data_IF_879357178752
#
_entry.id   IF_879357178752
#
_cell.length_a   1.000
_cell.length_b   1.000
_cell.length_c   1.000
_cell.angle_alpha   90.00
_cell.angle_beta   90.00
_cell.angle_gamma   90.00
#
_symmetry.space_group_name_H-M   'P 1'
#
loop_
_entity.id
_entity.type
_entity.pdbx_description
1 polymer ?
#
# COMPACT_ATOMS: atom_id res chain seq x y z
N UNK A 1 56.53 -30.20 -16.49
CA UNK A 1 55.49 -29.31 -16.78
C UNK A 1 55.25 -28.68 -15.15
N UNK A 2 55.92 -27.48 -15.32
CA UNK A 2 55.63 -26.47 -14.50
C UNK A 2 54.08 -25.62 -14.62
N UNK A 3 53.31 -26.14 -12.88
CA UNK A 3 52.31 -25.62 -12.50
C UNK A 3 52.25 -24.54 -12.34
N UNK A 4 51.66 -23.75 -13.04
CA UNK A 4 51.13 -22.33 -12.67
C UNK A 4 49.95 -22.37 -11.69
N UNK A 5 50.60 -21.79 -10.63
CA UNK A 5 49.66 -21.58 -9.35
C UNK A 5 48.76 -20.13 -9.91
N UNK A 6 47.09 -20.43 -9.59
CA UNK A 6 46.32 -18.92 -9.71
C UNK A 6 46.32 -18.45 -9.17
N UNK A 7 46.93 -17.39 -8.47
CA UNK A 7 46.42 -16.64 -6.84
C UNK A 7 45.13 -15.81 -7.45
N UNK A 8 44.27 -16.60 -6.94
CA UNK A 8 42.76 -15.52 -6.79
C UNK A 8 43.09 -14.45 -5.45
N UNK A 9 43.25 -13.45 -6.41
CA UNK A 9 42.67 -12.27 -5.13
C UNK A 9 41.53 -12.26 -4.81
N UNK A 10 41.85 -12.69 -3.26
CA UNK A 10 40.00 -12.94 -2.50
C UNK A 10 39.96 -11.47 -1.91
N UNK A 11 38.41 -11.31 -2.17
CA UNK A 11 37.80 -10.05 -0.97
C UNK A 11 38.08 -9.93 0.20
N UNK A 12 38.88 -8.74 0.57
CA UNK A 12 39.56 -8.60 1.82
C UNK A 12 38.08 -7.98 2.87
N UNK A 13 38.47 -8.28 4.04
CA UNK A 13 37.29 -7.99 5.36
C UNK A 13 37.22 -6.66 5.14
N UNK A 14 37.96 -5.63 4.72
CA UNK A 14 37.87 -4.33 4.38
C UNK A 14 37.15 -4.25 3.05
N UNK A 15 37.07 -4.43 2.45
CA UNK A 15 36.30 -4.30 1.35
C UNK A 15 34.69 -4.41 2.10
N UNK A 16 34.27 -5.70 2.38
CA UNK A 16 33.08 -6.21 3.47
C UNK A 16 32.43 -4.65 3.57
N UNK A 17 33.36 -4.51 5.10
CA UNK A 17 32.76 -2.85 6.10
C UNK A 17 32.53 -2.11 4.85
N UNK A 18 32.94 -1.60 4.17
CA UNK A 18 32.80 -0.40 3.41
C UNK A 18 31.49 -1.12 2.42
N UNK A 19 31.13 -2.44 1.86
CA UNK A 19 30.12 -2.38 1.30
C UNK A 19 28.85 -2.28 2.39
N UNK A 20 29.23 -3.01 3.77
CA UNK A 20 28.02 -3.12 4.50
C UNK A 20 27.56 -1.55 4.74
N UNK A 21 28.46 -0.83 4.81
CA UNK A 21 28.52 0.66 5.09
C UNK A 21 27.34 1.18 4.38
N UNK A 22 27.38 1.07 2.60
CA UNK A 22 26.92 2.04 1.51
C UNK A 22 25.22 1.14 1.77
N UNK A 23 25.20 0.11 1.68
CA UNK A 23 24.02 -0.85 2.09
C UNK A 23 23.14 0.20 3.03
N UNK A 24 23.85 0.24 4.10
CA UNK A 24 23.26 0.58 5.56
C UNK A 24 22.46 2.05 4.97
N UNK A 25 23.23 2.74 4.54
CA UNK A 25 22.92 4.71 3.51
C UNK A 25 21.79 4.04 3.39
N UNK A 26 22.01 2.96 1.85
CA UNK A 26 20.89 3.03 0.93
C UNK A 26 19.67 2.64 1.80
N UNK A 27 19.57 1.55 2.12
CA UNK A 27 18.36 1.27 3.54
C UNK A 27 17.62 2.47 3.96
N UNK A 28 18.23 3.59 4.89
CA UNK A 28 17.97 4.99 5.27
C UNK A 28 17.51 5.66 4.21
N UNK A 29 17.29 5.65 3.22
CA UNK A 29 17.20 6.31 2.20
C UNK A 29 15.81 5.65 1.66
N UNK A 30 16.12 4.67 1.35
CA UNK A 30 14.80 3.65 0.64
C UNK A 30 13.62 3.28 1.56
N UNK A 31 13.76 2.96 2.59
CA UNK A 31 12.93 2.61 3.27
C UNK A 31 11.39 3.75 4.04
N UNK A 32 11.70 5.46 4.41
CA UNK A 32 11.19 6.13 4.54
C UNK A 32 10.62 6.53 3.48
N UNK A 33 11.05 6.09 1.72
CA UNK A 33 10.67 6.86 0.50
C UNK A 33 9.47 5.39 0.41
N UNK A 34 10.17 4.38 0.63
CA UNK A 34 9.04 3.11 0.99
C UNK A 34 7.82 3.11 1.64
N UNK A 35 7.91 3.24 2.41
CA UNK A 35 6.92 3.81 3.49
C UNK A 35 6.08 4.82 3.78
N UNK A 36 5.95 5.71 2.72
CA UNK A 36 5.66 6.82 2.05
C UNK A 36 4.34 6.22 1.28
N UNK A 37 5.19 5.56 -0.09
CA UNK A 37 4.60 5.36 -1.08
C UNK A 37 3.22 4.18 -0.42
N UNK A 38 3.21 3.20 0.50
CA UNK A 38 2.79 2.66 1.52
C UNK A 38 1.34 3.05 1.76
N UNK A 39 1.38 3.80 2.52
CA UNK A 39 0.37 4.76 2.82
C UNK A 39 -0.54 5.91 2.22
N UNK A 40 0.63 6.30 0.65
CA UNK A 40 -0.56 6.90 -0.25
C UNK A 40 -1.21 6.14 -0.90
N UNK A 41 -1.21 4.93 -0.67
CA UNK A 41 -1.98 3.83 -1.45
C UNK A 41 -2.90 3.38 -0.70
N UNK A 42 -2.87 3.30 0.73
CA UNK A 42 -4.03 3.03 1.23
C UNK A 42 -5.49 4.52 1.63
N UNK A 43 -4.69 5.88 1.59
CA UNK A 43 -5.76 6.71 1.61
C UNK A 43 -6.06 7.08 0.06
N UNK A 44 -5.85 6.44 -1.20
CA UNK A 44 -6.04 6.80 -2.45
C UNK A 44 -7.33 5.63 -2.31
N UNK A 45 -6.76 4.98 -1.78
CA UNK A 45 -7.94 3.30 -2.09
C UNK A 45 -9.51 3.91 -0.89
N UNK A 46 -8.84 4.35 0.44
CA UNK A 46 -10.17 4.71 0.80
C UNK A 46 -10.62 5.42 0.65
N UNK A 47 -10.45 6.88 0.02
CA UNK A 47 -11.07 8.10 -0.96
C UNK A 47 -11.66 7.04 -2.01
N UNK A 48 -11.28 5.98 -2.65
CA UNK A 48 -12.21 5.71 -3.89
C UNK A 48 -13.45 5.05 -3.13
N UNK A 49 -13.51 3.96 -1.94
CA UNK A 49 -14.55 3.18 -1.41
C UNK A 49 -15.45 4.65 -0.79
N UNK A 50 -14.88 5.32 -0.52
CA UNK A 50 -15.73 6.53 -0.04
C UNK A 50 -16.72 7.42 -1.38
N UNK A 51 -16.16 7.31 -2.49
CA UNK A 51 -16.63 7.44 -3.65
C UNK A 51 -17.85 6.66 -4.14
N UNK A 52 -17.39 5.26 -4.24
CA UNK A 52 -18.30 4.61 -4.87
C UNK A 52 -19.74 4.36 -3.62
N UNK A 53 -19.34 4.40 -2.59
CA UNK A 53 -20.65 4.18 -1.48
C UNK A 53 -21.41 5.98 -1.80
N UNK A 54 -20.85 6.94 -1.93
CA UNK A 54 -21.44 7.84 -2.30
C UNK A 54 -22.35 7.97 -3.84
N UNK A 55 -21.87 7.49 -4.69
CA UNK A 55 -22.43 6.96 -5.82
C UNK A 55 -23.96 6.12 -5.92
N UNK A 56 -23.56 4.69 -4.97
CA UNK A 56 -24.68 4.08 -4.34
C UNK A 56 -25.49 4.89 -3.43
N UNK A 57 -25.67 6.00 -2.91
CA UNK A 57 -26.64 6.75 -2.52
C UNK A 57 -26.81 7.43 -3.60
N UNK A 58 -26.16 7.94 -4.36
CA UNK A 58 -26.91 8.68 -5.30
C UNK A 58 -27.69 8.15 -6.54
N UNK A 59 -27.12 6.44 -7.09
CA UNK A 59 -27.99 5.97 -7.41
C UNK A 59 -29.25 5.22 -6.93
N UNK A 60 -29.21 5.33 -5.39
CA UNK A 60 -30.35 4.88 -4.93
C UNK A 60 -31.63 5.70 -4.84
N UNK A 61 -31.43 7.01 -4.47
CA UNK A 61 -32.05 8.37 -4.41
C UNK A 61 -32.85 8.58 -5.96
N UNK A 62 -31.85 8.61 -7.32
CA UNK A 62 -32.59 8.70 -8.46
C UNK A 62 -33.80 7.70 -8.49
N UNK A 63 -33.48 5.64 -7.86
CA UNK A 63 -34.13 5.01 -8.35
C UNK A 63 -35.63 4.86 -7.40
N UNK A 64 -35.38 5.71 -6.25
CA UNK A 64 -36.06 5.29 -4.83
C UNK A 64 -36.93 6.40 -4.64
N UNK A 65 -36.58 7.55 -5.23
CA UNK A 65 -36.98 9.04 -4.49
C UNK A 65 -36.58 9.36 -3.17
N UNK A 66 -35.18 8.48 -2.27
CA UNK A 66 -35.53 8.28 -0.72
C UNK A 66 -34.17 8.17 -1.00
N UNK A 67 -33.31 9.29 0.36
CA UNK A 67 -31.64 9.21 0.62
C UNK A 67 -31.87 8.03 1.47
N UNK A 68 -30.94 6.80 1.08
CA UNK A 68 -30.53 5.56 1.78
C UNK A 68 -29.44 6.25 2.60
N UNK A 69 -29.79 5.04 4.02
CA UNK A 69 -28.77 5.65 4.66
C UNK A 69 -27.44 4.30 4.55
N UNK A 70 -26.32 3.83 5.00
CA UNK A 70 -25.49 3.27 4.72
C UNK A 70 -25.51 1.64 5.46
N UNK A 71 -26.34 1.58 6.10
CA UNK A 71 -26.75 0.10 6.46
C UNK A 71 -28.12 -0.08 5.66
N UNK A 72 -28.75 0.61 4.87
CA UNK A 72 -29.72 0.20 4.13
C UNK A 72 -29.29 0.12 2.78
N UNK A 73 -28.02 0.58 2.60
CA UNK A 73 -27.45 0.15 1.20
C UNK A 73 -26.20 -1.24 1.29
N UNK A 74 -26.08 -1.26 2.56
CA UNK A 74 -25.25 -3.04 2.50
C UNK A 74 -26.57 -3.79 2.75
N UNK A 75 -28.03 -3.49 3.15
CA UNK A 75 -29.13 -4.42 3.48
C UNK A 75 -29.80 -4.96 2.23
N UNK A 76 -29.46 -3.56 1.06
CA UNK A 76 -30.13 -3.94 0.08
C UNK A 76 -29.11 -4.67 -1.37
N UNK A 77 -27.90 -5.06 -0.68
CA UNK A 77 -26.64 -5.28 -1.44
C UNK A 77 -26.18 -4.32 -2.44
N UNK A 78 -26.64 -3.51 -2.22
CA UNK A 78 -25.38 -1.87 -3.33
C UNK A 78 -24.11 -1.71 -2.63
N UNK A 79 -23.66 -1.92 -1.78
CA UNK A 79 -22.34 -2.19 -0.80
C UNK A 79 -22.32 -3.41 0.07
N UNK A 80 -20.58 -3.93 -0.39
CA UNK A 80 -20.54 -4.91 0.13
C UNK A 80 -20.21 -4.67 1.67
N UNK A 81 -19.89 -5.74 2.55
CA UNK A 81 -19.77 -5.57 4.26
C UNK A 81 -17.83 -4.98 4.41
N UNK A 82 -16.92 -5.38 3.41
CA UNK A 82 -16.04 -4.69 3.32
C UNK A 82 -15.83 -3.31 2.90
N UNK A 83 -16.85 -2.99 2.04
CA UNK A 83 -16.90 -1.61 1.58
C UNK A 83 -17.86 -0.58 2.57
N UNK A 84 -18.60 -1.26 3.40
CA UNK A 84 -19.18 -0.40 4.90
C UNK A 84 -18.52 -0.39 6.33
N UNK A 85 -17.20 -1.47 6.11
CA UNK A 85 -16.57 -1.15 7.26
C UNK A 85 -15.03 -0.17 6.97
N UNK A 86 -14.85 0.09 5.87
CA UNK A 86 -13.80 1.25 5.26
C UNK A 86 -14.62 2.31 5.29
N UNK A 87 -15.71 2.42 4.52
CA UNK A 87 -16.56 3.91 4.76
C UNK A 87 -16.97 4.31 6.18
N UNK A 88 -17.37 3.49 6.98
CA UNK A 88 -16.95 4.10 8.55
C UNK A 88 -15.98 4.01 9.23
N UNK A 89 -14.60 3.83 8.83
CA UNK A 89 -13.63 3.64 9.48
C UNK A 89 -12.58 5.14 8.97
N UNK A 90 -13.15 5.59 7.58
CA UNK A 90 -12.95 6.64 7.10
C UNK A 90 -13.63 7.74 7.67
N UNK A 91 -14.82 7.41 7.87
CA UNK A 91 -15.98 8.90 9.24
C UNK A 91 -15.40 8.84 10.40
N UNK A 92 -14.31 8.37 11.03
CA UNK A 92 -14.12 8.60 12.33
C UNK A 92 -12.63 9.49 12.48
#
# INVERSE_FOLDING_TARGET
MKKKRMDFAGFTLLEMLVVLLIISVLILLFVPNLSKHKESVDKKGSEAIVKIVETQIDLYQIEKNQTPSVEQLLKEQYITQEQYDKYQASKK
#
